data_IF_563592407245
#
_entry.id   IF_563592407245
#
_cell.length_a   1.000
_cell.length_b   1.000
_cell.length_c   1.000
_cell.angle_alpha   90.00
_cell.angle_beta   90.00
_cell.angle_gamma   90.00
#
_symmetry.space_group_name_H-M   'P 1'
#
loop_
_entity.id
_entity.type
_entity.pdbx_description
1 polymer ?
#
# COMPACT_ATOMS: atom_id res chain seq x y z
N UNK A 1 11.18 6.90 -3.40
CA UNK A 1 12.53 8.04 -3.50
C UNK A 1 11.74 9.26 -4.25
N UNK A 2 11.67 9.99 -3.19
CA UNK A 2 11.38 11.39 -3.42
C UNK A 2 12.30 12.54 -3.39
N UNK A 3 11.81 13.79 -3.49
CA UNK A 3 12.80 14.74 -4.15
C UNK A 3 12.21 15.85 -3.40
N UNK A 4 12.77 17.24 -2.98
CA UNK A 4 12.23 18.47 -2.33
C UNK A 4 11.33 19.09 -3.08
N UNK A 5 11.10 18.80 -4.66
CA UNK A 5 9.55 19.54 -4.68
C UNK A 5 8.31 18.74 -4.69
N UNK A 6 8.89 17.87 -3.93
CA UNK A 6 7.38 16.73 -3.26
C UNK A 6 7.51 16.55 -1.79
N UNK A 7 8.56 17.11 -1.19
CA UNK A 7 8.66 16.88 0.32
C UNK A 7 7.56 17.54 1.31
N UNK A 8 7.01 18.52 0.66
CA UNK A 8 5.90 19.00 1.57
C UNK A 8 4.43 18.57 1.07
N UNK A 9 4.57 17.71 0.41
CA UNK A 9 2.99 17.33 0.26
C UNK A 9 3.03 15.11 0.50
N UNK A 10 4.41 15.06 1.57
CA UNK A 10 4.19 13.85 2.33
C UNK A 10 3.50 14.25 3.59
N UNK A 11 2.97 12.68 3.69
CA UNK A 11 2.44 12.81 4.95
C UNK A 11 3.17 12.30 6.34
N UNK A 12 3.15 12.59 7.73
CA UNK A 12 3.68 13.12 9.04
C UNK A 12 3.99 11.42 9.43
N UNK A 13 3.52 10.71 8.48
CA UNK A 13 3.86 9.20 8.71
C UNK A 13 5.57 8.84 8.50
N UNK A 14 5.31 10.04 7.42
CA UNK A 14 6.98 9.73 6.42
C UNK A 14 8.15 9.84 7.35
N UNK A 15 7.88 11.16 8.84
CA UNK A 15 8.91 11.70 9.40
C UNK A 15 8.77 11.07 10.77
N UNK A 16 8.53 9.90 10.97
CA UNK A 16 8.75 9.93 12.32
C UNK A 16 10.11 8.94 12.46
N UNK A 17 10.37 8.88 13.54
CA UNK A 17 11.83 7.97 14.16
C UNK A 17 11.63 6.83 13.59
N UNK A 18 10.77 6.00 13.21
CA UNK A 18 10.81 4.60 13.21
C UNK A 18 10.60 4.48 12.08
N UNK A 19 11.03 5.41 10.76
CA UNK A 19 10.88 4.88 9.00
C UNK A 19 12.68 4.83 9.15
N UNK A 20 12.42 3.93 8.15
CA UNK A 20 14.07 3.45 7.45
C UNK A 20 14.38 4.52 6.34
N UNK A 21 14.67 5.92 6.52
CA UNK A 21 14.96 6.87 5.85
C UNK A 21 16.42 7.21 5.57
N UNK A 22 16.77 7.28 4.28
CA UNK A 22 17.63 7.95 3.89
C UNK A 22 17.98 9.02 3.15
N UNK A 23 18.72 10.12 3.26
CA UNK A 23 18.39 11.24 2.57
C UNK A 23 20.48 12.16 2.54
N UNK A 24 20.03 12.44 0.91
CA UNK A 24 21.87 13.24 0.72
C UNK A 24 21.23 14.18 0.00
N UNK A 25 22.30 15.17 -0.14
CA UNK A 25 22.32 16.06 -0.99
C UNK A 25 22.41 15.70 -2.72
N UNK A 26 22.98 15.02 -3.17
CA UNK A 26 22.84 14.75 -4.78
C UNK A 26 22.85 13.20 -4.73
N UNK A 27 22.45 12.70 -5.90
CA UNK A 27 22.04 11.14 -6.44
C UNK A 27 23.05 9.96 -6.06
N UNK A 28 24.41 11.29 -6.44
CA UNK A 28 26.00 9.58 -6.03
C UNK A 28 25.80 9.46 -4.69
N UNK A 29 25.81 10.33 -3.55
CA UNK A 29 25.64 10.59 -2.56
C UNK A 29 24.59 9.05 -1.57
N UNK A 30 23.67 9.78 -2.10
CA UNK A 30 22.64 8.61 -2.03
C UNK A 30 22.64 7.48 -2.32
N UNK A 31 23.59 7.18 -3.58
CA UNK A 31 23.13 6.02 -4.32
C UNK A 31 24.67 5.17 -3.08
N UNK A 32 25.76 5.82 -2.63
CA UNK A 32 26.84 5.59 -2.17
C UNK A 32 26.38 4.71 -0.93
N UNK A 33 25.32 5.50 -0.08
CA UNK A 33 24.78 5.39 1.56
C UNK A 33 24.12 4.17 1.14
N UNK A 34 23.14 4.16 0.07
CA UNK A 34 21.96 2.76 -0.21
C UNK A 34 22.86 1.81 -0.43
N UNK A 35 23.54 1.87 -1.15
CA UNK A 35 25.27 0.33 -1.38
C UNK A 35 25.83 0.26 -0.15
N UNK A 36 25.90 0.96 0.54
CA UNK A 36 26.94 0.23 2.48
C UNK A 36 25.78 0.13 2.96
N UNK A 37 24.38 0.62 3.04
CA UNK A 37 23.57 0.18 4.08
C UNK A 37 22.49 -0.61 4.27
N UNK A 38 22.07 -0.65 2.64
CA UNK A 38 21.02 -1.23 1.92
C UNK A 38 21.23 -2.31 1.04
N UNK A 39 22.11 -2.42 0.35
CA UNK A 39 22.72 -3.33 -0.55
C UNK A 39 21.80 -3.02 -1.89
N UNK A 40 21.90 -1.62 -1.96
CA UNK A 40 21.74 -1.40 -3.21
C UNK A 40 22.47 -1.18 -4.31
N UNK A 41 22.76 -1.48 -5.60
CA UNK A 41 23.54 -1.41 -6.46
C UNK A 41 23.99 0.26 -7.25
N UNK A 42 25.15 0.71 -7.04
CA UNK A 42 24.78 2.74 -6.57
C UNK A 42 25.48 2.58 -8.29
N UNK A 43 25.52 2.01 -9.35
CA UNK A 43 25.79 2.38 -10.54
C UNK A 43 24.29 2.25 -11.20
N UNK A 44 23.67 1.14 -10.93
CA UNK A 44 22.43 0.14 -11.44
C UNK A 44 21.53 1.62 -11.19
N UNK A 45 21.57 1.92 -9.91
CA UNK A 45 20.58 2.89 -9.20
C UNK A 45 20.71 4.13 -10.16
N UNK A 46 21.80 4.85 -10.34
CA UNK A 46 22.42 5.96 -11.01
C UNK A 46 21.63 5.61 -12.33
N UNK A 47 22.04 4.79 -13.35
CA UNK A 47 20.88 4.72 -14.32
C UNK A 47 19.92 4.57 -14.06
N UNK A 48 19.34 3.82 -13.36
CA UNK A 48 17.84 3.91 -13.44
C UNK A 48 17.47 5.27 -13.38
N UNK A 49 17.92 5.79 -12.47
CA UNK A 49 17.16 7.51 -12.11
C UNK A 49 17.31 8.30 -13.42
N UNK A 50 18.63 8.20 -13.87
CA UNK A 50 18.73 9.30 -15.04
C UNK A 50 18.07 8.20 -16.21
N UNK A 51 17.60 6.72 -16.30
CA UNK A 51 17.06 6.81 -17.64
C UNK A 51 15.69 7.31 -17.27
N UNK A 52 14.86 7.17 -15.84
CA UNK A 52 13.43 7.86 -15.21
C UNK A 52 13.44 9.00 -15.50
N UNK A 53 14.26 9.77 -15.00
CA UNK A 53 14.10 11.67 -15.61
C UNK A 53 14.44 11.88 -17.00
N UNK A 54 15.00 11.25 -18.00
CA UNK A 54 14.72 11.13 -19.45
C UNK A 54 14.00 11.02 -20.07
N UNK A 55 13.22 10.30 -19.28
CA UNK A 55 11.46 9.74 -19.71
C UNK A 55 10.45 10.16 -19.26
N UNK A 56 10.55 11.35 -18.18
CA UNK A 56 9.48 12.32 -18.17
C UNK A 56 8.91 13.15 -18.72
N UNK A 57 7.53 13.14 -19.55
CA UNK A 57 7.36 14.31 -19.73
C UNK A 57 6.88 15.48 -18.99
N UNK A 58 7.71 16.58 -19.50
CA UNK A 58 7.40 18.24 -18.94
C UNK A 58 6.13 19.02 -19.61
N UNK A 59 5.70 18.28 -20.31
CA UNK A 59 4.52 19.34 -21.15
C UNK A 59 3.40 19.59 -20.46
N UNK A 60 3.23 18.63 -19.81
CA UNK A 60 1.86 18.79 -18.44
C UNK A 60 2.39 19.24 -17.41
N UNK A 61 1.75 20.30 -16.91
CA UNK A 61 1.98 20.64 -15.34
C UNK A 61 1.47 19.36 -13.92
N UNK A 62 2.58 19.31 -13.35
CA UNK A 62 2.05 18.57 -12.11
C UNK A 62 0.68 19.21 -11.35
N UNK A 63 0.09 17.99 -11.09
CA UNK A 63 -0.98 18.47 -10.26
C UNK A 63 -1.22 17.34 -9.28
N UNK A 64 -1.00 17.24 -8.04
CA UNK A 64 -1.22 15.69 -7.26
C UNK A 64 -2.66 15.49 -6.54
N UNK A 65 -4.02 16.34 -7.28
CA UNK A 65 -5.24 16.69 -6.71
C UNK A 65 -5.63 16.00 -7.83
N UNK A 66 -5.15 15.00 -9.04
CA UNK A 66 -6.35 14.83 -10.13
C UNK A 66 -5.16 13.90 -10.59
N UNK A 67 -5.53 12.76 -11.66
CA UNK A 67 -4.79 12.30 -12.28
C UNK A 67 -4.25 13.02 -14.06
N UNK A 68 -3.10 13.86 -13.74
CA UNK A 68 -3.02 14.92 -14.60
C UNK A 68 -2.59 14.79 -15.78
N UNK A 69 -2.31 13.31 -15.99
CA UNK A 69 -1.99 12.48 -17.01
C UNK A 69 -0.13 13.15 -17.55
N UNK A 70 0.18 13.28 -16.80
CA UNK A 70 2.26 13.45 -16.61
C UNK A 70 2.65 12.39 -16.90
N UNK A 71 3.05 11.48 -17.40
CA UNK A 71 3.91 10.54 -17.82
C UNK A 71 5.30 9.70 -18.11
N UNK A 72 5.64 9.12 -18.26
CA UNK A 72 7.07 8.79 -18.85
C UNK A 72 6.67 8.10 -19.90
N UNK A 73 7.38 7.73 -20.73
CA UNK A 73 7.49 7.30 -22.33
C UNK A 73 8.87 6.39 -22.51
N UNK A 74 8.98 5.43 -23.12
CA UNK A 74 9.67 4.43 -23.36
C UNK A 74 10.72 3.58 -22.32
N UNK A 75 10.32 3.54 -20.98
CA UNK A 75 10.62 2.47 -20.18
C UNK A 75 9.90 1.32 -20.27
N UNK A 76 10.25 0.74 -19.32
CA UNK A 76 9.95 -1.06 -19.79
C UNK A 76 8.60 -1.35 -19.10
N UNK A 77 8.09 -0.32 -18.06
CA UNK A 77 7.17 0.07 -17.54
C UNK A 77 6.20 1.68 -17.29
N UNK A 78 5.60 2.30 -18.27
CA UNK A 78 5.31 3.84 -17.92
C UNK A 78 4.28 3.91 -17.06
N UNK A 79 4.94 5.36 -16.27
CA UNK A 79 4.11 5.80 -15.34
C UNK A 79 3.11 6.82 -16.56
N UNK A 80 1.37 6.51 -15.87
CA UNK A 80 0.96 7.36 -16.74
C UNK A 80 -0.14 8.85 -16.10
N UNK A 81 0.80 8.91 -14.64
CA UNK A 81 0.42 10.45 -13.61
C UNK A 81 1.06 10.63 -12.94
N UNK A 82 1.44 11.94 -12.80
CA UNK A 82 2.14 11.87 -11.64
C UNK A 82 4.27 11.96 -11.47
N UNK A 83 3.96 12.04 -12.95
CA UNK A 83 5.89 11.48 -13.04
C UNK A 83 6.38 12.35 -13.03
N UNK A 84 7.30 13.08 -11.83
CA UNK A 84 8.39 13.91 -12.25
C UNK A 84 9.94 13.78 -11.68
N UNK A 85 10.41 14.41 -12.88
CA UNK A 85 11.62 14.27 -12.28
C UNK A 85 12.65 14.51 -11.44
N UNK A 86 13.50 13.29 -10.87
CA UNK A 86 14.13 13.65 -9.74
C UNK A 86 15.37 14.33 -9.88
N UNK A 87 15.61 15.65 -9.59
CA UNK A 87 16.46 16.42 -9.83
C UNK A 87 16.93 18.17 -8.71
N UNK A 88 15.99 17.98 -7.86
CA UNK A 88 16.09 18.78 -6.96
C UNK A 88 16.43 18.51 -5.72
N UNK A 89 17.70 18.85 -5.25
CA UNK A 89 18.04 18.26 -3.46
C UNK A 89 17.14 18.75 -2.55
N UNK A 90 16.94 18.18 -1.72
CA UNK A 90 17.46 17.17 -0.90
C UNK A 90 16.79 15.75 -1.61
N UNK A 91 17.58 14.91 -1.64
CA UNK A 91 16.93 13.42 -1.92
C UNK A 91 16.59 12.39 -0.55
N UNK A 92 15.55 12.04 -0.77
CA UNK A 92 15.18 10.87 -0.09
C UNK A 92 14.40 9.50 -0.33
N UNK A 93 15.04 8.66 0.26
CA UNK A 93 14.82 7.21 -0.02
C UNK A 93 14.08 6.63 1.11
N UNK A 94 12.93 5.67 0.96
CA UNK A 94 12.62 4.87 2.47
C UNK A 94 12.60 3.67 1.84
N UNK A 95 12.78 2.55 3.02
CA UNK A 95 12.90 0.88 2.80
C UNK A 95 11.52 0.57 2.87
N UNK A 96 11.26 0.18 1.70
CA UNK A 96 9.44 -0.53 1.73
C UNK A 96 9.74 -2.04 1.73
N UNK A 97 8.89 -2.37 2.42
CA UNK A 97 9.08 -4.47 2.76
C UNK A 97 7.53 -4.55 2.34
N UNK A 98 6.95 -5.47 2.14
CA UNK A 98 5.70 -6.46 2.16
C UNK A 98 4.57 -6.83 3.13
N UNK A 99 3.80 -5.62 3.90
CA UNK A 99 3.18 -6.09 5.17
C UNK A 99 1.73 -6.82 4.04
N UNK A 100 1.92 -7.86 5.43
CA UNK A 100 0.45 -8.62 4.93
C UNK A 100 -0.38 -7.53 5.36
N UNK A 101 -1.51 -7.11 4.80
CA UNK A 101 -2.68 -6.44 5.21
C UNK A 101 -3.76 -6.82 6.01
N UNK A 102 -4.27 -7.94 5.20
CA UNK A 102 -5.11 -9.05 6.13
C UNK A 102 -5.07 -10.45 5.24
N UNK A 103 -5.58 -11.54 5.68
CA UNK A 103 -6.26 -12.70 5.32
C UNK A 103 -7.73 -12.63 4.99
N UNK A 104 -7.75 -13.14 3.04
CA UNK A 104 -8.79 -13.60 3.41
C UNK A 104 -9.46 -15.13 3.99
N UNK A 105 -8.61 -16.02 4.22
CA UNK A 105 -8.83 -17.29 4.86
C UNK A 105 -9.91 -16.85 6.41
N UNK A 106 -10.66 -17.74 6.78
CA UNK A 106 -11.22 -18.00 8.27
C UNK A 106 -11.98 -19.05 8.22
N UNK A 107 -13.20 -18.73 9.88
CA UNK A 107 -13.84 -19.66 10.14
C UNK A 107 -14.70 -19.45 8.87
N UNK A 108 -15.57 -20.76 8.33
CA UNK A 108 -16.73 -20.92 7.89
C UNK A 108 -17.88 -20.80 8.46
N UNK A 109 -18.58 -19.67 8.10
CA UNK A 109 -19.87 -19.43 8.87
C UNK A 109 -21.23 -19.66 8.16
N UNK A 110 -22.18 -20.00 8.78
CA UNK A 110 -23.58 -19.53 8.19
C UNK A 110 -23.92 -17.74 7.42
N UNK A 111 -24.95 -17.34 7.21
CA UNK A 111 -25.26 -16.67 6.98
C UNK A 111 -26.21 -15.72 8.11
N UNK A 112 -26.16 -16.93 9.40
CA UNK A 112 -26.79 -16.37 10.73
C UNK A 112 -25.00 -16.20 11.11
N UNK A 113 -24.00 -15.78 10.59
CA UNK A 113 -22.82 -15.58 11.73
C UNK A 113 -22.33 -17.07 12.75
N UNK A 114 -22.99 -18.00 12.21
CA UNK A 114 -22.65 -19.41 13.15
C UNK A 114 -21.42 -20.17 12.79
N UNK A 115 -20.41 -20.15 13.16
CA UNK A 115 -19.35 -20.93 13.12
C UNK A 115 -19.37 -22.72 12.83
N UNK A 116 -19.23 -23.51 11.41
CA UNK A 116 -19.43 -24.30 11.28
C UNK A 116 -17.87 -25.25 11.16
N UNK A 117 -18.40 -26.50 11.52
CA UNK A 117 -17.56 -27.74 11.68
C UNK A 117 -17.04 -28.01 10.63
N UNK A 118 -16.32 -29.28 10.44
CA UNK A 118 -15.83 -29.68 9.39
C UNK A 118 -16.68 -30.44 8.46
N UNK A 119 -18.32 -30.87 9.29
CA UNK A 119 -19.34 -31.77 8.59
C UNK A 119 -20.05 -30.63 8.05
N UNK A 120 -20.14 -28.98 8.33
CA UNK A 120 -21.08 -28.16 7.85
C UNK A 120 -22.04 -28.15 8.65
N UNK A 121 -21.82 -28.16 9.86
CA UNK A 121 -22.96 -28.24 11.62
C UNK A 121 -22.56 -27.17 12.11
N UNK A 122 -23.73 -26.44 12.72
CA UNK A 122 -23.13 -24.94 13.36
C UNK A 122 -22.86 -25.43 14.45
N UNK A 123 -21.54 -25.10 15.12
CA UNK A 123 -21.56 -24.83 16.56
C UNK A 123 -22.45 -24.23 17.55
N UNK A 124 -22.73 -24.79 18.37
CA UNK A 124 -23.73 -24.67 19.16
C UNK A 124 -23.11 -22.81 20.11
N UNK A 125 -23.79 -21.69 20.31
CA UNK A 125 -23.16 -20.41 21.14
C UNK A 125 -21.49 -20.14 20.26
N UNK A 126 -21.02 -20.69 18.93
CA UNK A 126 -20.07 -20.06 18.23
C UNK A 126 -20.34 -19.17 17.56
N UNK A 127 -20.36 -17.78 17.11
CA UNK A 127 -20.39 -16.71 15.99
C UNK A 127 -19.04 -16.43 15.48
N UNK A 128 -18.74 -15.81 14.05
CA UNK A 128 -17.72 -15.30 13.88
C UNK A 128 -18.01 -13.90 13.12
N UNK A 129 -16.85 -12.87 12.88
CA UNK A 129 -17.38 -11.78 12.40
C UNK A 129 -16.13 -10.86 12.02
N UNK A 130 -16.28 -9.84 10.91
CA UNK A 130 -14.54 -9.50 10.00
C UNK A 130 -14.00 -10.48 9.47
N UNK A 131 -12.78 -10.46 10.15
CA UNK A 131 -11.68 -11.33 9.57
C UNK A 131 -11.14 -12.66 10.29
N UNK A 132 -12.62 -12.59 11.24
CA UNK A 132 -12.15 -14.14 11.78
C UNK A 132 -12.85 -15.07 10.86
N UNK A 133 -13.69 -14.67 9.88
CA UNK A 133 -14.54 -15.81 9.13
C UNK A 133 -13.97 -15.51 7.69
N UNK A 134 -13.89 -16.60 6.59
CA UNK A 134 -13.90 -16.88 5.67
C UNK A 134 -14.03 -15.77 4.87
N UNK A 135 -13.81 -15.14 4.35
CA UNK A 135 -14.42 -14.18 3.11
C UNK A 135 -14.33 -14.91 1.66
N UNK A 136 -16.02 -14.10 1.38
CA UNK A 136 -16.99 -14.91 0.44
C UNK A 136 -16.34 -14.61 -1.10
N UNK A 137 -15.74 -13.18 -1.10
CA UNK A 137 -15.23 -12.74 -2.27
C UNK A 137 -14.18 -13.17 -2.95
N UNK A 138 -13.09 -13.53 -3.93
CA UNK A 138 -11.75 -13.50 -4.04
C UNK A 138 -11.36 -12.08 -4.33
N UNK A 139 -11.85 -11.19 -4.22
CA UNK A 139 -11.25 -9.77 -4.58
C UNK A 139 -12.31 -8.96 -4.10
N UNK A 140 -12.30 -8.23 -2.94
CA UNK A 140 -13.39 -7.22 -2.40
C UNK A 140 -12.14 -5.95 -2.24
N UNK A 141 -12.98 -4.75 -2.79
CA UNK A 141 -12.25 -3.74 -2.32
C UNK A 141 -12.32 -3.47 -0.77
N UNK A 142 -11.44 -2.17 -0.67
CA UNK A 142 -11.67 -1.80 0.73
C UNK A 142 -13.13 -1.42 1.38
N UNK A 143 -13.75 -0.70 0.74
CA UNK A 143 -15.41 -0.41 0.81
C UNK A 143 -16.19 -1.52 1.47
N UNK A 144 -16.31 -2.80 0.37
CA UNK A 144 -17.24 -4.04 1.01
C UNK A 144 -16.25 -4.72 2.30
N UNK A 145 -15.05 -4.50 2.43
CA UNK A 145 -15.12 -5.29 3.77
C UNK A 145 -15.09 -4.38 5.04
N UNK A 146 -15.23 -3.04 4.80
CA UNK A 146 -15.81 -2.37 5.55
C UNK A 146 -17.34 -2.54 5.95
N UNK A 147 -18.10 -2.91 4.78
CA UNK A 147 -19.62 -3.05 4.91
C UNK A 147 -19.88 -4.35 5.30
N UNK A 148 -19.05 -5.49 4.97
CA UNK A 148 -19.65 -7.19 5.40
C UNK A 148 -18.46 -6.88 7.35
N UNK A 149 -17.79 -6.21 7.38
CA UNK A 149 -17.14 -6.19 9.47
C UNK A 149 -18.78 -5.57 9.78
N UNK A 150 -19.60 -4.58 9.07
CA UNK A 150 -20.91 -3.93 9.91
C UNK A 150 -21.64 -5.06 10.18
N UNK A 151 -22.03 -5.86 8.47
CA UNK A 151 -23.19 -6.08 8.58
C UNK A 151 -23.34 -7.44 9.15
N UNK A 152 -22.03 -8.36 9.17
CA UNK A 152 -22.01 -9.66 9.68
C UNK A 152 -21.87 -9.55 11.32
N UNK A 153 -21.26 -8.40 11.77
CA UNK A 153 -20.98 -7.52 13.10
C UNK A 153 -22.09 -7.96 13.74
N UNK A 154 -23.18 -7.19 12.98
CA UNK A 154 -24.08 -6.33 13.65
C UNK A 154 -24.89 -8.31 13.96
N UNK A 155 -25.11 -8.87 12.64
CA UNK A 155 -25.64 -10.78 12.39
C UNK A 155 -24.91 -11.28 13.86
N UNK A 156 -23.80 -11.12 14.15
CA UNK A 156 -23.50 -12.07 15.16
C UNK A 156 -23.82 -11.59 16.58
N UNK A 157 -23.68 -10.59 16.80
CA UNK A 157 -24.15 -9.55 17.85
C UNK A 157 -25.90 -10.18 18.31
N UNK A 158 -26.63 -9.55 17.30
CA UNK A 158 -28.18 -10.25 17.47
C UNK A 158 -27.93 -11.78 17.90
N UNK A 159 -27.45 -12.31 17.48
CA UNK A 159 -27.98 -13.65 17.11
C UNK A 159 -27.08 -14.58 18.83
N UNK A 160 -26.04 -13.91 19.02
CA UNK A 160 -25.39 -14.04 20.15
C UNK A 160 -26.11 -13.90 21.62
N UNK A 161 -26.66 -12.71 21.64
CA UNK A 161 -27.73 -11.57 22.54
C UNK A 161 -29.31 -12.68 22.23
N UNK A 162 -29.42 -13.78 21.75
CA UNK A 162 -30.69 -14.20 21.82
C UNK A 162 -31.77 -13.47 21.35
N UNK A 163 -31.59 -12.16 20.95
CA UNK A 163 -32.65 -11.37 20.51
C UNK A 163 -33.03 -11.40 19.37
N UNK A 164 -34.29 -11.77 18.79
CA UNK A 164 -35.25 -11.33 17.63
C UNK A 164 -35.43 -10.38 16.96
#
# INVERSE_FOLDING_TARGET
MFDAKVTHLMRDEYRIRQVTRVAADSLEELATTLEQEHEVDAEEFLKTVAAFNASVSQDVPFDPTVKDGRCTTGLAIDKNNWATTLDTPPFEAFGVTCGITFTFGGLRITPKAQVVDEDLVPIPGLYAAGTGRRDFLPQLSRGDRIAQRRGFGRIAGTQAAGTE
#
